data_IF_503621185659
#
_entry.id   IF_503621185659
#
_cell.length_a   1.000
_cell.length_b   1.000
_cell.length_c   1.000
_cell.angle_alpha   90.00
_cell.angle_beta   90.00
_cell.angle_gamma   90.00
#
_symmetry.space_group_name_H-M   'P 1'
#
loop_
_entity.id
_entity.type
_entity.pdbx_description
1 polymer ?
#
# COMPACT_ATOMS: atom_id res chain seq x y z
N UNK A 1 5.82 15.58 -31.44
CA UNK A 1 5.01 15.79 -30.20
C UNK A 1 4.80 14.68 -29.70
N UNK A 2 5.20 14.54 -28.47
CA UNK A 2 5.01 13.09 -27.52
C UNK A 2 4.02 13.19 -26.91
N UNK A 3 2.83 12.40 -26.77
CA UNK A 3 1.20 12.27 -26.08
C UNK A 3 2.10 11.37 -24.78
N UNK A 4 2.39 12.32 -23.73
CA UNK A 4 2.57 11.62 -22.24
C UNK A 4 1.30 11.38 -22.26
N UNK A 5 0.90 10.16 -22.37
CA UNK A 5 -0.64 9.13 -21.83
C UNK A 5 0.40 9.26 -20.14
N UNK A 6 -0.56 9.44 -19.19
CA UNK A 6 -0.41 9.18 -17.56
C UNK A 6 -1.09 8.04 -17.78
N UNK A 7 -0.41 6.96 -17.74
CA UNK A 7 -0.90 5.48 -17.92
C UNK A 7 -0.86 5.13 -16.62
N UNK A 8 -1.99 4.91 -15.38
CA UNK A 8 -1.37 4.62 -13.89
C UNK A 8 -2.23 2.81 -13.90
N UNK A 9 -1.24 1.60 -13.30
CA UNK A 9 -1.46 0.39 -13.00
C UNK A 9 -1.84 0.84 -11.86
N UNK A 10 -3.42 -0.34 -11.57
CA UNK A 10 -3.99 -0.71 -10.23
C UNK A 10 -4.44 -2.22 -9.75
N UNK A 11 -3.65 -2.79 -8.73
CA UNK A 11 -4.33 -3.77 -8.26
C UNK A 11 -5.09 -3.50 -7.11
N UNK A 12 -6.41 -3.67 -7.36
CA UNK A 12 -7.53 -4.33 -6.58
C UNK A 12 -7.15 -5.65 -5.45
N UNK A 13 -6.53 -5.39 -3.93
CA UNK A 13 -6.59 -6.73 -3.41
C UNK A 13 -7.24 -6.14 -2.44
N UNK A 14 -7.56 -7.44 -1.22
CA UNK A 14 -8.46 -7.40 0.19
C UNK A 14 -6.90 -7.47 1.01
N UNK A 15 -5.50 -8.21 0.54
CA UNK A 15 -4.82 -8.45 0.85
C UNK A 15 -3.75 -7.61 1.55
N UNK A 16 -2.99 -7.02 2.71
CA UNK A 16 -2.46 -5.58 2.83
C UNK A 16 -0.70 -6.24 2.47
N UNK A 17 -0.65 -6.96 1.51
CA UNK A 17 0.92 -7.12 0.85
C UNK A 17 1.42 -5.76 0.25
N UNK A 18 1.67 -5.13 0.59
CA UNK A 18 1.93 -3.45 0.00
C UNK A 18 3.41 -3.83 -0.65
N UNK A 19 4.74 -4.18 0.10
CA UNK A 19 5.08 -4.90 -0.71
C UNK A 19 5.64 -5.75 -2.18
N UNK A 20 4.99 -6.83 -1.72
CA UNK A 20 4.48 -7.48 -2.76
C UNK A 20 3.70 -6.86 -4.14
N UNK A 21 2.85 -6.36 -4.04
CA UNK A 21 2.49 -5.54 -4.91
C UNK A 21 2.88 -4.80 -5.77
N UNK A 22 3.43 -3.95 -4.48
CA UNK A 22 4.96 -2.43 -5.63
C UNK A 22 5.47 -3.29 -6.65
N UNK A 23 6.04 -4.73 -6.23
CA UNK A 23 7.18 -4.81 -6.78
C UNK A 23 6.55 -6.01 -8.30
N UNK A 24 5.41 -6.30 -7.64
CA UNK A 24 4.71 -7.18 -9.05
C UNK A 24 4.20 -5.87 -10.02
N UNK A 25 3.65 -4.59 -9.51
CA UNK A 25 2.98 -3.95 -10.10
C UNK A 25 4.18 -2.98 -11.43
N UNK A 26 5.62 -2.78 -10.93
CA UNK A 26 6.56 -2.93 -11.33
C UNK A 26 6.94 -3.76 -12.16
N UNK A 27 6.81 -4.67 -11.96
CA UNK A 27 7.43 -5.74 -13.12
C UNK A 27 6.43 -6.40 -14.59
N UNK A 28 4.97 -5.44 -13.92
CA UNK A 28 3.54 -5.68 -15.01
C UNK A 28 4.23 -4.15 -15.87
N UNK A 29 4.42 -3.01 -15.51
CA UNK A 29 4.75 -1.71 -16.17
C UNK A 29 6.44 -2.15 -17.11
N UNK A 30 7.03 -2.88 -16.31
CA UNK A 30 8.23 -3.11 -17.68
C UNK A 30 7.80 -4.11 -18.68
N UNK A 31 6.93 -4.99 -18.15
CA UNK A 31 6.00 -6.14 -19.07
C UNK A 31 5.51 -5.06 -20.37
N UNK A 32 4.61 -4.13 -19.72
CA UNK A 32 4.08 -3.31 -21.05
C UNK A 32 4.78 -2.27 -21.69
N UNK A 33 5.60 -1.99 -21.32
CA UNK A 33 7.05 -1.05 -21.88
C UNK A 33 7.81 -2.11 -22.73
N UNK A 34 7.41 -3.11 -22.55
CA UNK A 34 8.19 -3.98 -23.58
C UNK A 34 7.21 -4.26 -24.65
N UNK A 35 6.19 -3.98 -24.67
CA UNK A 35 5.17 -4.89 -25.41
C UNK A 35 4.98 -6.35 -24.94
N UNK A 36 5.03 -6.65 -23.98
CA UNK A 36 4.92 -8.22 -23.63
C UNK A 36 3.53 -8.68 -23.14
N UNK A 37 2.63 -8.44 -23.74
CA UNK A 37 1.28 -7.81 -22.88
C UNK A 37 0.76 -9.74 -23.07
N UNK A 38 1.40 -10.82 -23.84
CA UNK A 38 0.71 -12.04 -23.34
C UNK A 38 1.51 -12.54 -22.08
N UNK A 39 2.53 -12.13 -21.75
CA UNK A 39 3.45 -12.18 -20.51
C UNK A 39 2.71 -11.52 -19.31
N UNK A 40 2.60 -10.49 -19.70
CA UNK A 40 1.88 -9.22 -17.98
C UNK A 40 0.37 -10.37 -18.09
N UNK A 41 -0.51 -10.89 -19.23
CA UNK A 41 -1.60 -11.68 -18.86
C UNK A 41 -2.00 -12.62 -18.54
N UNK A 42 -0.39 -13.44 -18.82
CA UNK A 42 -0.28 -15.15 -18.30
C UNK A 42 0.11 -14.83 -16.87
N UNK A 43 0.82 -13.86 -16.16
CA UNK A 43 1.51 -13.56 -14.99
C UNK A 43 0.18 -13.41 -14.06
N UNK A 44 -0.51 -12.12 -14.52
CA UNK A 44 -1.85 -12.02 -13.91
C UNK A 44 -3.17 -13.55 -13.82
N UNK A 45 -3.07 -13.62 -14.42
CA UNK A 45 -4.28 -14.91 -15.05
C UNK A 45 -3.15 -16.45 -13.70
N UNK A 46 -2.09 -16.32 -14.01
CA UNK A 46 -1.27 -17.72 -12.17
C UNK A 46 -2.03 -16.97 -11.69
N UNK A 47 -1.41 -15.18 -11.29
CA UNK A 47 -1.99 -15.31 -9.52
C UNK A 47 -3.31 -15.09 -9.40
N UNK A 48 -4.03 -14.78 -10.14
CA UNK A 48 -5.69 -14.58 -9.53
C UNK A 48 -6.17 -16.42 -9.42
N UNK A 49 -5.36 -17.10 -10.40
CA UNK A 49 -5.70 -18.81 -9.86
C UNK A 49 -4.61 -18.97 -8.57
N UNK A 50 -4.23 -18.80 -8.08
CA UNK A 50 -3.69 -19.14 -6.97
C UNK A 50 -3.88 -18.91 -5.83
N UNK A 51 -3.96 -19.94 -4.60
CA UNK A 51 -4.99 -20.13 -3.28
C UNK A 51 -4.33 -18.88 -2.76
N UNK A 52 -5.32 -18.60 -1.79
CA UNK A 52 -3.96 -17.94 -1.02
C UNK A 52 -3.10 -18.56 -0.01
N UNK A 53 -1.59 -18.63 -0.37
CA UNK A 53 -0.86 -18.86 0.73
C UNK A 53 -0.75 -18.91 1.73
N UNK A 54 -0.63 -20.25 3.07
CA UNK A 54 -0.53 -19.97 4.43
C UNK A 54 0.39 -18.75 4.75
N UNK A 55 0.58 -18.20 6.05
CA UNK A 55 1.58 -17.71 6.64
C UNK A 55 2.99 -17.87 6.53
N UNK A 56 3.88 -17.18 6.02
CA UNK A 56 5.47 -17.69 5.47
C UNK A 56 5.15 -18.85 4.43
N UNK A 57 4.39 -19.32 3.70
CA UNK A 57 4.42 -19.95 2.17
C UNK A 57 4.81 -19.09 1.23
N UNK A 58 5.87 -19.94 0.64
CA UNK A 58 6.15 -19.27 -0.82
C UNK A 58 5.52 -19.57 -1.84
N UNK A 59 4.91 -18.26 -2.72
CA UNK A 59 4.54 -18.77 -3.98
C UNK A 59 5.36 -18.53 -5.26
N UNK A 60 6.12 -19.49 -5.91
CA UNK A 60 6.55 -19.49 -6.80
C UNK A 60 5.75 -19.49 -8.54
N UNK A 61 6.05 -18.39 -8.99
CA UNK A 61 5.22 -18.05 -10.05
C UNK A 61 5.88 -18.70 -11.35
N UNK A 62 5.34 -19.06 -12.24
CA UNK A 62 6.18 -19.96 -13.33
C UNK A 62 7.47 -18.79 -14.57
N UNK A 63 7.17 -17.55 -14.19
CA UNK A 63 7.72 -16.78 -14.64
C UNK A 63 8.58 -15.33 -14.01
N UNK A 64 8.59 -15.45 -12.50
CA UNK A 64 9.64 -15.26 -11.60
C UNK A 64 8.81 -13.69 -11.10
N UNK A 65 8.87 -13.79 -9.85
CA UNK A 65 9.79 -13.91 -9.01
C UNK A 65 8.91 -14.88 -7.43
N UNK A 66 9.82 -15.20 -7.01
CA UNK A 66 8.90 -15.94 -5.64
C UNK A 66 8.68 -15.01 -5.26
N UNK A 67 7.50 -14.52 -4.07
CA UNK A 67 6.82 -13.80 -2.84
C UNK A 67 6.92 -14.80 -1.65
N UNK A 68 7.52 -14.41 -0.34
CA UNK A 68 6.64 -14.99 0.43
C UNK A 68 5.64 -14.21 1.53
N UNK A 69 4.27 -14.92 1.60
CA UNK A 69 3.71 -14.21 1.98
C UNK A 69 3.67 -13.41 3.64
N UNK A 70 3.77 -11.97 3.49
CA UNK A 70 4.06 -11.30 5.11
C UNK A 70 3.39 -11.92 6.06
N UNK A 71 3.71 -12.09 7.32
CA UNK A 71 3.22 -12.45 8.60
C UNK A 71 2.19 -11.95 9.09
N UNK A 72 0.64 -11.46 8.99
CA UNK A 72 0.38 -10.52 9.53
C UNK A 72 0.22 -9.90 11.28
N UNK A 73 0.93 -11.09 11.85
CA UNK A 73 1.29 -11.37 13.13
C UNK A 73 2.32 -10.39 14.02
N UNK A 74 3.34 -10.33 12.63
CA UNK A 74 4.88 -9.65 12.76
C UNK A 74 4.44 -8.12 13.28
N UNK A 75 5.46 -7.74 13.53
CA UNK A 75 5.50 -6.45 13.94
C UNK A 75 6.16 -5.59 12.98
N UNK A 76 6.07 -4.34 11.88
CA UNK A 76 6.61 -4.25 11.04
C UNK A 76 7.82 -3.79 11.22
N UNK A 77 8.91 -3.73 10.53
CA UNK A 77 10.58 -3.35 10.65
C UNK A 77 10.51 -2.37 9.87
N UNK A 78 12.15 -1.31 10.59
CA UNK A 78 12.08 -0.70 9.52
C UNK A 78 13.91 -0.86 9.15
N UNK A 79 14.00 -0.85 7.62
CA UNK A 79 13.38 0.01 7.12
C UNK A 79 13.15 -1.01 5.81
N UNK A 80 12.40 -2.62 6.06
CA UNK A 80 11.60 -3.44 5.56
C UNK A 80 10.19 -2.55 4.88
N UNK A 81 9.31 -2.30 6.53
CA UNK A 81 8.25 -1.70 6.26
C UNK A 81 8.66 -0.17 5.32
N UNK A 82 8.10 0.43 4.25
CA UNK A 82 8.13 1.37 3.42
C UNK A 82 7.16 2.38 4.02
N UNK A 83 5.77 1.62 4.54
CA UNK A 83 5.07 2.67 4.97
C UNK A 83 5.44 3.41 6.63
N UNK A 84 5.69 2.84 6.93
CA UNK A 84 6.89 3.16 8.19
C UNK A 84 8.31 3.56 8.31
N UNK A 85 8.81 4.00 7.39
CA UNK A 85 10.19 3.99 6.65
C UNK A 85 9.53 5.78 6.58
N UNK A 86 8.43 5.82 5.34
CA UNK A 86 8.01 7.33 5.24
C UNK A 86 7.64 7.73 6.00
N UNK A 87 6.40 7.43 7.15
CA UNK A 87 6.20 7.89 8.19
C UNK A 87 7.14 8.55 9.22
N UNK A 88 8.08 7.89 9.29
CA UNK A 88 9.29 8.75 10.06
C UNK A 88 9.84 9.74 9.82
N UNK A 89 10.28 9.32 8.36
CA UNK A 89 11.16 10.52 7.42
C UNK A 89 10.23 11.37 6.99
N UNK A 90 9.04 11.44 7.07
CA UNK A 90 7.91 12.60 6.90
C UNK A 90 7.91 13.51 7.44
N UNK A 91 7.44 13.12 8.88
CA UNK A 91 6.72 13.68 10.33
C UNK A 91 7.58 13.87 11.14
N UNK A 92 7.57 14.83 11.81
CA UNK A 92 8.14 14.77 12.85
C UNK A 92 7.94 14.47 14.44
N UNK A 93 8.69 13.72 15.28
CA UNK A 93 8.19 13.12 16.57
C UNK A 93 7.02 13.76 16.79
N UNK A 94 7.12 15.04 17.32
CA UNK A 94 6.00 15.90 18.16
C UNK A 94 4.53 15.82 17.46
N UNK A 95 4.60 15.79 16.08
CA UNK A 95 3.36 15.81 15.19
C UNK A 95 2.98 14.39 15.19
N UNK A 96 3.72 13.21 15.00
CA UNK A 96 3.28 12.38 15.32
C UNK A 96 2.90 11.98 16.48
N UNK A 97 3.23 12.05 17.56
CA UNK A 97 3.03 11.95 18.85
C UNK A 97 1.46 12.48 19.40
N UNK A 98 1.05 13.72 18.41
CA UNK A 98 -0.32 14.19 18.30
C UNK A 98 -0.94 13.53 17.82
N UNK A 99 -0.70 13.19 16.77
CA UNK A 99 -1.34 12.56 15.91
C UNK A 99 -1.98 10.70 16.60
N UNK A 100 -1.07 10.42 17.07
CA UNK A 100 -1.10 9.06 17.96
C UNK A 100 -2.60 9.27 19.11
N UNK A 101 -1.48 10.37 20.06
CA UNK A 101 -3.13 10.83 20.91
C UNK A 101 -4.37 10.84 20.21
N UNK A 102 -4.44 11.77 19.34
CA UNK A 102 -6.03 11.96 18.46
C UNK A 102 -5.96 11.02 18.41
N UNK A 103 -5.56 10.05 17.44
CA UNK A 103 -6.04 8.61 17.31
C UNK A 103 -6.72 7.69 18.32
N UNK A 104 -6.44 7.95 19.51
CA UNK A 104 -6.42 7.40 20.63
C UNK A 104 -7.54 7.85 21.22
N UNK A 105 -7.81 8.91 20.87
CA UNK A 105 -9.28 9.94 21.55
C UNK A 105 -10.12 10.06 20.23
N UNK A 106 -10.26 9.15 19.51
CA UNK A 106 -10.87 8.96 18.21
C UNK A 106 -11.65 10.33 17.90
N UNK A 107 -10.30 10.88 17.43
CA UNK A 107 -10.54 12.38 16.85
C UNK A 107 -11.19 12.25 15.35
N UNK A 108 -11.68 13.22 14.41
CA UNK A 108 -11.59 12.75 13.61
C UNK A 108 -10.09 13.89 12.66
N UNK A 109 -9.30 13.33 12.20
CA UNK A 109 -8.27 13.53 11.32
C UNK A 109 -7.91 13.98 10.13
N UNK A 110 -7.37 14.60 9.39
CA UNK A 110 -7.09 15.23 8.15
C UNK A 110 -5.57 15.52 7.92
N UNK A 111 -5.27 14.80 7.31
CA UNK A 111 -3.35 14.59 6.92
C UNK A 111 -3.48 14.93 5.23
N UNK A 112 -2.83 15.97 5.41
CA UNK A 112 -2.73 16.41 4.09
C UNK A 112 -0.49 16.07 3.15
N UNK A 113 -0.66 16.24 2.42
CA UNK A 113 0.85 15.65 1.71
C UNK A 113 0.49 16.47 0.12
N UNK A 114 1.84 16.77 -0.25
CA UNK A 114 2.18 16.86 -1.77
C UNK A 114 2.43 15.71 -2.54
N UNK A 115 2.79 14.77 -1.81
CA UNK A 115 2.65 13.47 -2.72
C UNK A 115 2.43 12.25 -2.15
N UNK A 116 1.27 11.78 -3.02
CA UNK A 116 0.43 10.75 -2.94
C UNK A 116 1.12 9.82 -2.56
N UNK A 117 2.17 9.13 -2.72
CA UNK A 117 2.80 7.77 -1.95
C UNK A 117 3.02 8.39 -0.07
N UNK A 118 3.29 9.44 -0.09
CA UNK A 118 3.68 10.03 1.87
C UNK A 118 2.30 9.86 2.18
N UNK A 119 1.77 10.39 1.96
CA UNK A 119 0.40 10.80 2.21
C UNK A 119 -0.09 9.08 2.48
N UNK A 120 -0.48 7.94 1.80
CA UNK A 120 -1.35 6.87 1.61
C UNK A 120 0.06 6.06 3.03
N UNK A 121 0.93 6.00 2.39
CA UNK A 121 2.44 5.35 3.38
C UNK A 121 2.04 6.05 4.92
N UNK A 122 1.78 7.26 5.42
CA UNK A 122 1.76 7.94 6.69
C UNK A 122 0.44 7.08 7.35
N UNK A 123 -0.73 7.20 6.49
CA UNK A 123 -2.35 6.77 6.86
C UNK A 123 -2.27 5.16 7.12
N UNK A 124 -1.20 4.34 6.84
CA UNK A 124 -1.21 3.19 6.40
C UNK A 124 -0.30 2.62 7.95
N UNK A 125 0.68 3.49 7.86
CA UNK A 125 1.67 3.32 9.25
C UNK A 125 1.12 3.69 10.61
N UNK A 126 0.22 4.47 10.32
CA UNK A 126 -0.24 4.98 11.75
C UNK A 126 -1.49 4.47 12.16
N UNK A 127 -2.31 3.20 10.75
CA UNK A 127 -2.91 2.58 11.40
C UNK A 127 -2.23 1.14 12.00
N UNK A 128 -1.22 0.81 11.52
CA UNK A 128 -0.39 -0.27 12.16
C UNK A 128 0.12 0.25 13.29
N UNK A 129 0.55 1.46 13.68
CA UNK A 129 0.82 1.73 14.90
C UNK A 129 -0.20 1.54 16.29
N UNK A 130 -1.75 1.76 15.90
CA UNK A 130 -2.81 1.22 17.07
C UNK A 130 -2.49 0.00 17.51
N UNK A 131 -1.89 -1.16 16.80
CA UNK A 131 -1.70 -2.57 17.37
C UNK A 131 -1.77 -2.86 18.95
N UNK A 132 -2.33 -3.47 19.83
CA UNK A 132 -3.33 -4.70 18.98
C UNK A 132 -4.67 -3.68 18.22
N UNK A 133 -5.03 -2.77 18.65
CA UNK A 133 -6.17 -2.01 18.23
C UNK A 133 -5.91 -1.64 17.14
N UNK A 134 -7.68 -1.64 16.09
CA UNK A 134 -7.73 -1.26 14.53
C UNK A 134 -8.62 0.25 14.54
N UNK A 135 -8.26 0.81 14.10
CA UNK A 135 -9.27 2.01 13.77
C UNK A 135 -10.47 1.30 13.00
N UNK A 136 -11.86 1.99 13.86
CA UNK A 136 -13.06 1.34 13.65
C UNK A 136 -13.65 2.53 12.82
N UNK A 137 -13.62 4.04 12.60
CA UNK A 137 -14.53 4.47 12.14
C UNK A 137 -13.73 4.94 10.81
N UNK A 138 -14.50 6.08 9.97
CA UNK A 138 -14.28 6.14 8.57
C UNK A 138 -12.87 5.97 8.13
N UNK A 139 -12.05 5.55 7.30
CA UNK A 139 -10.84 5.87 6.88
C UNK A 139 -10.64 5.31 5.47
N UNK A 140 -10.25 6.69 4.96
CA UNK A 140 -9.99 7.01 3.52
C UNK A 140 -8.66 7.44 3.42
N UNK A 141 -8.12 6.85 3.30
CA UNK A 141 -6.17 7.04 2.80
C UNK A 141 -6.28 8.17 2.09
N UNK A 142 -6.90 8.03 0.61
CA UNK A 142 -7.04 9.51 -0.30
C UNK A 142 -8.40 9.70 -0.21
N UNK A 143 -8.94 10.60 -0.71
CA UNK A 143 -9.82 11.42 -0.24
C UNK A 143 -10.08 12.08 -1.51
N UNK A 144 -10.64 11.87 -2.75
CA UNK A 144 -10.74 12.13 -4.36
C UNK A 144 -11.33 13.68 -3.97
N UNK A 145 -11.47 14.53 -4.83
CA UNK A 145 -11.75 16.36 -4.82
C UNK A 145 -13.21 16.18 -4.70
N UNK A 146 -14.35 15.05 -5.99
CA UNK A 146 -15.19 15.28 -5.84
C UNK A 146 -16.11 14.46 -4.25
N UNK A 147 -15.40 14.04 -3.42
CA UNK A 147 -15.87 13.41 -2.13
C UNK A 147 -15.36 14.77 -0.91
N UNK A 148 -14.77 15.59 -1.16
CA UNK A 148 -14.54 16.78 0.15
C UNK A 148 -15.41 16.71 0.81
N UNK A 149 -17.00 16.75 0.24
CA UNK A 149 -18.16 16.90 1.23
C UNK A 149 -18.26 16.12 2.45
N UNK A 150 -17.60 15.16 2.59
CA UNK A 150 -17.10 14.27 3.34
C UNK A 150 -16.49 14.49 4.94
N UNK A 151 -15.62 15.57 4.90
CA UNK A 151 -14.84 16.52 5.51
C UNK A 151 -15.81 17.26 6.65
N UNK A 152 -16.71 17.54 6.07
CA UNK A 152 -17.67 18.81 6.98
C UNK A 152 -18.67 17.74 7.70
#
# INVERSE_FOLDING_TARGET
MMFQTHISLLLCSYLPWFEVFYKLLNNLADYLAKGQCKEARALLSELHRQPVPLVSGSVTLSMVPYFIAPDPKSLPSIPENRNLTELIVAVDVGNLLQLYASMLFERRILIFASKLSTLTSCIHALSAMLYPMYWQHIFIPVLPPHLLDYCW
#
